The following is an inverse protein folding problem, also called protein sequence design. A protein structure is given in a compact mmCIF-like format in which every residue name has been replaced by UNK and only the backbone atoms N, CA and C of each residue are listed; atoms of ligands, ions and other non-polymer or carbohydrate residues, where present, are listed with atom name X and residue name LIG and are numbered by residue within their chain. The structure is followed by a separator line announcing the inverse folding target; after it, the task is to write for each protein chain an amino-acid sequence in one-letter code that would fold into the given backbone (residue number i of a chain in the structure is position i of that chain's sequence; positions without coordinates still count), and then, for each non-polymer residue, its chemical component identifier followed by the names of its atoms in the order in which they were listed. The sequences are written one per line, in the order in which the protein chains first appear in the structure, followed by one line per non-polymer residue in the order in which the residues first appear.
data_IF_313013292582
#
_entry.id   IF_313013292582
#
_cell.length_a   1.000
_cell.length_b   1.000
_cell.length_c   1.000
_cell.angle_alpha   90.00
_cell.angle_beta   90.00
_cell.angle_gamma   90.00
#
_symmetry.space_group_name_H-M   'P 1'
#
loop_
_entity.id
_entity.type
_entity.pdbx_description
1 polymer ?
#
# COMPACT_ATOMS: atom_id res chain seq x y z
N UNK A 1 23.70 -8.57 7.01
CA UNK A 1 22.74 -7.55 6.55
C UNK A 1 21.38 -8.64 6.54
N UNK A 2 20.43 -8.56 7.08
CA UNK A 2 19.32 -9.58 6.41
C UNK A 2 18.52 -8.46 6.55
N UNK A 3 17.62 -8.22 4.84
CA UNK A 3 16.35 -7.75 4.36
C UNK A 3 15.36 -8.22 5.40
N UNK A 4 15.10 -7.56 6.21
CA UNK A 4 13.48 -7.56 7.06
C UNK A 4 12.47 -7.23 5.82
N UNK A 5 11.90 -8.45 6.19
CA UNK A 5 10.66 -7.97 5.31
C UNK A 5 9.52 -6.88 5.92
N UNK A 6 9.25 -6.33 5.09
CA UNK A 6 7.98 -5.07 5.40
C UNK A 6 6.82 -5.05 4.96
N UNK A 7 5.49 -5.09 5.76
CA UNK A 7 4.08 -5.10 5.34
C UNK A 7 3.63 -3.89 6.11
N UNK A 8 3.02 -2.82 5.07
CA UNK A 8 2.72 -1.58 5.14
C UNK A 8 1.19 -1.96 4.70
N UNK A 9 -0.24 -1.14 4.97
CA UNK A 9 -1.51 -1.36 4.35
C UNK A 9 -1.87 0.09 4.11
N UNK A 10 -1.95 0.40 3.33
CA UNK A 10 -3.05 1.07 2.87
C UNK A 10 -5.18 1.47 3.07
N UNK A 11 -5.58 1.49 4.08
CA UNK A 11 -6.64 1.04 4.29
C UNK A 11 -7.49 2.12 3.70
N UNK A 12 -8.52 1.91 3.00
CA UNK A 12 -9.46 3.36 2.68
C UNK A 12 -10.45 3.81 3.06
N UNK A 13 -10.61 5.10 3.07
CA UNK A 13 -12.03 5.43 3.75
C UNK A 13 -12.21 5.20 5.27
N UNK A 14 -11.20 5.22 6.17
CA UNK A 14 -10.41 4.67 7.14
C UNK A 14 -10.01 5.42 7.97
N UNK A 15 -10.23 6.21 9.20
CA UNK A 15 -9.73 7.54 10.17
C UNK A 15 -9.52 7.56 11.41
N UNK A 16 -9.94 5.67 11.86
CA UNK A 16 -9.55 5.64 13.48
C UNK A 16 -8.35 5.15 13.40
N UNK A 17 -7.62 5.05 14.84
CA UNK A 17 -6.67 4.24 15.58
C UNK A 17 -6.60 2.71 15.79
N UNK A 18 -5.79 1.98 15.12
CA UNK A 18 -5.60 0.39 15.05
C UNK A 18 -4.28 0.03 15.93
N UNK A 19 -3.77 1.21 16.57
CA UNK A 19 -2.75 0.16 17.48
C UNK A 19 -3.27 -0.73 18.58
N UNK A 20 -2.75 -1.50 18.86
CA UNK A 20 -2.65 -3.26 19.87
C UNK A 20 -4.28 -3.66 18.99
N UNK A 21 -4.34 -3.33 17.92
CA UNK A 21 -5.64 -4.35 16.58
C UNK A 21 -5.14 -5.04 15.98
N UNK A 22 -5.86 -6.45 16.30
CA UNK A 22 -5.20 -7.50 15.17
C UNK A 22 -6.06 -7.39 13.72
N UNK A 23 -4.91 -7.39 13.02
CA UNK A 23 -5.36 -7.23 11.67
C UNK A 23 -5.99 -8.38 10.78
N UNK A 24 -6.08 -9.36 9.84
CA UNK A 24 -6.34 -10.41 9.07
C UNK A 24 -6.18 -9.70 8.14
N UNK A 25 -5.01 -9.88 6.76
CA UNK A 25 -5.05 -9.22 5.15
C UNK A 25 -5.14 -10.41 4.62
N UNK A 26 -5.46 -10.07 2.89
CA UNK A 26 -5.32 -11.11 2.15
C UNK A 26 -5.24 -10.26 0.90
N UNK A 27 -3.97 -11.27 -0.14
CA UNK A 27 -3.60 -10.64 -1.08
C UNK A 27 -4.53 -11.20 -2.00
N UNK A 28 -5.16 -10.18 -3.19
CA UNK A 28 -6.07 -10.61 -4.05
C UNK A 28 -5.61 -10.51 -5.74
N UNK A 29 -4.85 -9.58 -5.61
CA UNK A 29 -4.20 -9.53 -6.78
C UNK A 29 -2.88 -8.22 -6.43
N UNK A 30 -1.88 -9.26 -7.66
CA UNK A 30 -0.91 -8.14 -7.77
C UNK A 30 -1.19 -6.84 -8.68
N UNK A 31 -0.83 -5.64 -8.29
CA UNK A 31 -0.70 -4.68 -8.50
C UNK A 31 0.34 -3.75 -9.61
N UNK A 32 1.76 -4.33 -9.06
CA UNK A 32 2.95 -3.86 -9.20
C UNK A 32 4.39 -4.36 -8.50
N UNK A 33 5.40 -4.23 -8.89
CA UNK A 33 6.60 -4.48 -7.96
C UNK A 33 6.85 -3.29 -7.46
N UNK A 34 8.16 -3.67 -6.90
CA UNK A 34 9.11 -2.23 -6.02
C UNK A 34 9.84 -1.44 -6.97
N UNK A 35 9.69 0.18 -6.83
CA UNK A 35 10.18 1.00 -7.59
C UNK A 35 10.81 1.65 -7.00
N UNK A 36 11.64 2.55 -7.16
CA UNK A 36 12.40 3.46 -6.69
C UNK A 36 12.19 4.90 -7.16
N UNK A 37 11.70 5.98 -6.70
CA UNK A 37 11.40 7.23 -7.42
C UNK A 37 12.01 8.31 -7.07
N UNK A 38 12.40 9.15 -8.41
CA UNK A 38 13.46 10.31 -8.11
C UNK A 38 13.22 11.10 -7.47
N UNK A 39 12.14 11.28 -7.15
CA UNK A 39 11.28 12.11 -6.09
C UNK A 39 10.01 12.19 -5.68
N UNK A 40 9.57 13.07 -4.44
CA UNK A 40 8.05 13.15 -3.50
C UNK A 40 7.05 13.26 -4.72
N UNK A 41 7.35 13.75 -5.36
CA UNK A 41 5.87 13.88 -6.48
C UNK A 41 5.97 13.04 -7.58
N UNK A 42 7.40 11.85 -7.86
CA UNK A 42 6.73 10.64 -8.85
C UNK A 42 6.01 9.79 -7.82
N UNK A 43 6.65 9.48 -6.61
CA UNK A 43 6.00 9.07 -5.47
C UNK A 43 4.62 9.06 -4.97
N UNK A 44 3.84 10.12 -5.03
CA UNK A 44 3.03 10.60 -4.88
C UNK A 44 1.72 10.18 -6.20
N UNK A 45 2.28 10.40 -7.30
CA UNK A 45 1.78 10.54 -8.56
C UNK A 45 1.90 8.85 -8.88
N UNK A 46 2.36 7.73 -8.41
CA UNK A 46 2.32 6.89 -8.41
C UNK A 46 1.38 5.92 -7.54
N UNK A 47 1.06 6.41 -6.20
CA UNK A 47 0.69 6.10 -4.86
C UNK A 47 -0.76 6.33 -5.36
N UNK A 48 -1.65 7.27 -6.24
CA UNK A 48 -2.77 7.66 -6.79
C UNK A 48 -3.20 6.58 -7.82
N UNK A 49 -2.07 6.22 -8.49
CA UNK A 49 -2.50 5.54 -9.72
C UNK A 49 -2.71 4.05 -9.05
N UNK A 50 -2.19 3.61 -8.25
CA UNK A 50 -1.77 2.26 -7.06
C UNK A 50 -3.63 2.21 -6.41
N UNK A 51 -3.84 3.20 -6.06
CA UNK A 51 -5.16 3.25 -5.27
C UNK A 51 -6.22 3.38 -6.45
N UNK A 52 -6.50 4.01 -7.75
CA UNK A 52 -7.17 3.59 -8.68
C UNK A 52 -7.30 2.50 -9.05
N UNK A 53 -6.18 1.62 -9.19
CA UNK A 53 -6.55 0.01 -9.43
C UNK A 53 -6.57 -0.95 -8.79
N UNK A 54 -6.38 -0.32 -7.28
CA UNK A 54 -6.87 -1.18 -6.61
C UNK A 54 -8.11 -1.15 -6.33
N UNK A 55 -9.34 0.30 -6.04
CA UNK A 55 -10.49 0.05 -6.02
C UNK A 55 -11.28 -0.39 -7.28
N UNK A 56 -10.85 -0.58 -8.43
CA UNK A 56 -11.45 -1.11 -9.85
C UNK A 56 -11.52 -2.83 -9.28
N UNK A 57 -10.40 -3.20 -8.86
CA UNK A 57 -10.46 -4.64 -8.09
C UNK A 57 -11.56 -5.44 -7.23
N UNK A 58 -11.94 -5.00 -6.75
CA UNK A 58 -12.70 -4.95 -4.94
C UNK A 58 -14.33 -4.18 -5.97
#
# INVERSE_FOLDING_TARGET
DQKKILLEVNIFNFSRNLYNKKLSVEFLKFIRGEKKFKGISELKNQIKKDILKAKKTS
#
